data_IF_191062099618
#
_entry.id   IF_191062099618
#
_cell.length_a   1.000
_cell.length_b   1.000
_cell.length_c   1.000
_cell.angle_alpha   90.00
_cell.angle_beta   90.00
_cell.angle_gamma   90.00
#
_symmetry.space_group_name_H-M   'P 1'
#
loop_
_entity.id
_entity.type
_entity.pdbx_description
1 polymer ?
#
# COMPACT_ATOMS: atom_id res chain seq x y z
N UNK A 1 8.27 12.95 10.55
CA UNK A 1 7.67 11.45 9.89
C UNK A 1 5.84 11.99 9.50
N UNK A 2 5.45 11.46 8.76
CA UNK A 2 4.34 11.91 7.98
C UNK A 2 3.23 10.20 8.39
N UNK A 3 2.45 10.71 8.03
CA UNK A 3 1.00 9.60 8.19
C UNK A 3 0.00 9.97 6.81
N UNK A 4 0.49 9.00 5.97
CA UNK A 4 -0.09 8.87 4.69
C UNK A 4 -1.36 7.40 4.40
N UNK A 5 -2.41 8.06 4.51
CA UNK A 5 -3.58 7.39 4.03
C UNK A 5 -3.94 6.86 2.79
N UNK A 6 -3.78 5.62 2.91
CA UNK A 6 -3.88 4.94 0.80
C UNK A 6 -4.79 3.73 0.42
N UNK A 7 -5.28 3.90 -0.27
CA UNK A 7 -5.95 2.34 -0.55
C UNK A 7 -5.03 1.84 -1.63
N UNK A 8 -4.78 0.76 -2.14
CA UNK A 8 -4.02 0.03 -2.83
C UNK A 8 -5.34 -1.26 -3.01
N UNK A 9 -4.60 -1.43 -4.53
CA UNK A 9 -6.00 -1.96 -5.18
C UNK A 9 -5.33 -3.38 -5.73
N UNK A 10 -5.43 -4.52 -5.21
CA UNK A 10 -4.60 -5.13 -6.46
C UNK A 10 -5.73 -6.19 -7.14
N UNK A 11 -5.27 -6.89 -8.24
CA UNK A 11 -5.68 -7.62 -9.42
C UNK A 11 -5.22 -8.93 -9.89
N UNK A 12 -5.62 -9.72 -9.92
CA UNK A 12 -4.90 -11.28 -10.68
C UNK A 12 -4.01 -11.92 -10.15
N UNK A 13 -2.52 -11.70 -10.60
CA UNK A 13 -1.32 -12.34 -10.07
C UNK A 13 -0.99 -11.48 -8.69
N UNK A 14 -1.21 -9.72 -8.48
CA UNK A 14 -0.61 -9.12 -7.62
C UNK A 14 -1.19 -9.65 -6.39
N UNK A 15 -2.45 -10.49 -6.06
CA UNK A 15 -3.30 -10.69 -5.29
C UNK A 15 -2.16 -11.71 -4.28
N UNK A 16 -1.19 -12.35 -4.62
CA UNK A 16 -0.17 -13.43 -4.35
C UNK A 16 0.88 -13.50 -4.24
N UNK A 17 1.70 -11.83 -4.32
CA UNK A 17 2.39 -11.28 -4.34
C UNK A 17 2.55 -10.80 -2.78
N UNK A 18 3.75 -10.82 -1.60
CA UNK A 18 3.54 -10.11 -0.53
C UNK A 18 4.21 -8.97 -0.30
N UNK A 19 3.28 -8.19 -0.84
CA UNK A 19 3.59 -6.44 -1.12
C UNK A 19 3.70 -5.63 -0.07
N UNK A 20 2.52 -5.67 0.55
CA UNK A 20 2.66 -4.88 2.00
C UNK A 20 3.95 -5.69 3.12
N UNK A 21 4.51 -6.81 3.12
CA UNK A 21 5.50 -6.88 3.72
C UNK A 21 6.84 -6.28 3.26
N UNK A 22 7.07 -6.41 1.47
CA UNK A 22 8.02 -5.86 1.02
C UNK A 22 8.31 -4.16 1.69
N UNK A 23 6.65 -3.37 1.52
CA UNK A 23 6.43 -1.95 1.86
C UNK A 23 7.46 -1.43 2.95
N UNK A 24 7.48 -2.29 4.39
CA UNK A 24 8.00 -2.76 5.59
C UNK A 24 9.31 -2.80 5.51
N UNK A 25 10.16 -3.86 4.57
CA UNK A 25 11.26 -4.39 4.22
C UNK A 25 12.19 -3.53 4.16
N UNK A 26 11.82 -2.99 2.89
CA UNK A 26 12.93 -2.47 1.39
C UNK A 26 12.29 -0.70 1.91
N UNK A 27 11.09 -0.24 2.18
CA UNK A 27 10.99 1.34 2.29
C UNK A 27 11.11 1.91 3.72
N UNK A 28 11.41 1.01 4.49
CA UNK A 28 11.31 2.04 6.13
C UNK A 28 9.81 2.42 6.63
N UNK A 29 8.88 2.38 5.72
CA UNK A 29 7.47 2.28 6.31
C UNK A 29 6.94 1.41 7.09
N UNK A 30 6.53 2.07 8.39
CA UNK A 30 5.54 1.27 9.34
C UNK A 30 4.02 1.46 8.21
N UNK A 31 3.38 -0.16 8.34
CA UNK A 31 1.96 -0.10 7.50
C UNK A 31 0.88 -0.89 8.74
N UNK A 32 0.06 0.26 8.86
CA UNK A 32 -1.49 0.07 9.84
C UNK A 32 -2.70 -0.53 8.71
N UNK A 33 -2.85 -1.39 8.80
CA UNK A 33 -4.17 -1.77 8.14
C UNK A 33 -5.46 -1.17 9.24
N UNK A 34 -6.27 -0.62 8.09
CA UNK A 34 -7.11 0.23 8.55
C UNK A 34 -8.91 -0.51 7.79
N UNK A 35 -8.36 -0.86 6.64
CA UNK A 35 -9.45 -1.59 6.25
C UNK A 35 -9.66 -2.61 5.15
N UNK A 36 -9.91 -3.83 4.65
CA UNK A 36 -9.54 -4.64 3.23
C UNK A 36 -10.88 -5.04 3.09
N UNK A 37 -11.09 -5.50 1.65
CA UNK A 37 -11.78 -5.91 1.43
C UNK A 37 -11.24 -7.03 -0.16
N UNK A 38 -11.05 -8.46 0.27
CA UNK A 38 -10.38 -8.81 -0.74
C UNK A 38 -11.43 -10.63 -1.28
N UNK A 39 -11.07 -10.58 -2.48
CA UNK A 39 -11.80 -11.37 -3.04
C UNK A 39 -11.21 -12.32 -3.77
N UNK A 40 -11.37 -13.56 -4.18
CA UNK A 40 -10.19 -14.75 -5.16
C UNK A 40 -9.70 -13.99 -6.27
N UNK A 41 -10.37 -12.96 -7.13
CA UNK A 41 -9.43 -12.25 -8.04
C UNK A 41 -9.33 -10.76 -8.04
N UNK A 42 -9.83 -10.29 -7.45
CA UNK A 42 -9.43 -9.06 -7.05
C UNK A 42 -9.51 -8.48 -5.49
N UNK A 43 -8.82 -7.35 -5.00
CA UNK A 43 -8.99 -6.90 -3.62
C UNK A 43 -8.61 -5.46 -3.32
N UNK A 44 -8.64 -4.92 -2.70
CA UNK A 44 -8.22 -3.55 -1.78
C UNK A 44 -8.19 -3.53 -0.61
N UNK A 45 -7.35 -2.86 0.00
CA UNK A 45 -6.69 -2.31 1.11
C UNK A 45 -6.63 -0.89 1.54
N UNK A 46 -7.33 -0.53 2.66
CA UNK A 46 -6.73 0.70 3.36
C UNK A 46 -5.97 0.69 4.37
N UNK A 47 -4.55 1.42 3.79
CA UNK A 47 -3.39 1.46 5.12
C UNK A 47 -3.10 2.96 5.20
N UNK A 48 -2.63 2.89 6.62
CA UNK A 48 -2.13 4.17 6.96
C UNK A 48 -0.30 3.80 7.02
N UNK A 49 0.21 4.65 5.82
CA UNK A 49 1.44 4.60 5.74
C UNK A 49 2.41 5.73 6.78
N UNK A 50 3.22 5.08 7.65
CA UNK A 50 3.81 5.93 8.87
C UNK A 50 5.16 5.90 8.16
N UNK A 51 6.00 7.34 7.88
CA UNK A 51 7.42 7.22 7.49
C UNK A 51 8.02 8.65 7.27
N UNK A 52 9.33 8.41 6.33
CA UNK A 52 9.68 9.56 6.09
C UNK A 52 8.96 10.29 4.55
N UNK A 53 8.63 10.74 3.73
CA UNK A 53 7.72 11.00 2.86
C UNK A 53 8.11 10.28 1.92
N UNK A 54 9.45 10.69 1.75
CA UNK A 54 10.53 10.15 0.59
C UNK A 54 10.90 8.50 0.40
N UNK A 55 10.32 8.05 1.55
CA UNK A 55 10.33 6.98 1.76
C UNK A 55 9.02 5.66 0.80
N UNK A 56 7.71 7.01 1.78
CA UNK A 56 6.61 6.96 1.57
C UNK A 56 6.54 6.62 -0.44
N UNK A 57 6.81 7.52 -1.14
CA UNK A 57 6.75 8.20 -2.22
C UNK A 57 7.18 7.17 -2.96
N UNK A 58 8.62 6.48 -2.30
CA UNK A 58 9.33 5.62 -3.60
C UNK A 58 8.23 3.85 -3.21
N UNK A 59 8.05 3.81 -1.60
CA UNK A 59 7.39 2.47 -1.48
C UNK A 59 5.46 3.10 -2.56
N UNK A 60 5.09 3.83 -2.61
CA UNK A 60 3.95 4.22 -3.60
C UNK A 60 4.58 4.01 -5.24
N UNK A 61 5.58 4.10 -5.25
CA UNK A 61 6.02 4.29 -6.67
C UNK A 61 6.50 2.45 -7.26
N UNK A 62 7.05 1.91 -6.07
CA UNK A 62 6.88 0.48 -6.13
C UNK A 62 5.57 0.09 -6.58
N UNK A 63 4.75 0.17 -5.64
CA UNK A 63 3.52 -0.25 -5.89
C UNK A 63 2.54 0.28 -7.48
N UNK A 64 2.54 0.90 -8.08
CA UNK A 64 2.30 1.57 -9.19
C UNK A 64 3.35 0.63 -10.41
N UNK A 65 4.61 0.52 -9.98
CA UNK A 65 5.29 0.16 -11.06
C UNK A 65 4.88 -1.65 -11.18
N UNK A 66 4.43 -2.42 -9.91
CA UNK A 66 3.40 -3.49 -9.62
C UNK A 66 2.27 -3.52 -10.17
N UNK A 67 1.96 -2.59 -11.06
CA UNK A 67 0.30 -2.58 -11.69
C UNK A 67 -0.57 -2.37 -10.66
N UNK A 68 -0.45 -2.16 -9.24
CA UNK A 68 -1.14 -1.70 -8.24
C UNK A 68 -1.86 -0.58 -8.26
N UNK A 69 -2.77 -0.30 -7.78
CA UNK A 69 -3.99 0.98 -8.23
C UNK A 69 -3.73 1.56 -7.07
N UNK A 70 -3.12 2.66 -6.94
CA UNK A 70 -2.73 3.89 -5.70
C UNK A 70 -3.84 4.62 -5.77
N UNK A 71 -4.48 5.05 -4.84
CA UNK A 71 -5.11 6.24 -4.62
C UNK A 71 -5.19 6.46 -2.54
N UNK A 72 -4.18 7.92 -3.03
CA UNK A 72 -4.58 8.68 -1.94
C UNK A 72 -5.49 9.33 -1.37
N UNK A 73 -5.89 8.91 0.00
CA UNK A 73 -7.13 9.02 0.91
C UNK A 73 -7.14 10.19 1.69
N UNK A 74 -8.00 11.11 2.11
CA UNK A 74 -8.22 12.43 2.66
C UNK A 74 -8.10 11.75 4.39
N UNK A 75 -7.74 12.17 5.40
CA UNK A 75 -7.89 11.76 6.40
C UNK A 75 -9.23 12.20 7.09
N UNK A 76 -9.92 11.20 7.79
CA UNK A 76 -11.27 11.15 8.01
C UNK A 76 -11.62 12.23 9.68
#
# INVERSE_FOLDING_TARGET
MARTTVRLTFRGDTLNDPIIYRLGQEYKVVTNIRRADVAEDSGWVELDLDGEQAEVDRALEYCRSRGIGVQRLEPA
#
